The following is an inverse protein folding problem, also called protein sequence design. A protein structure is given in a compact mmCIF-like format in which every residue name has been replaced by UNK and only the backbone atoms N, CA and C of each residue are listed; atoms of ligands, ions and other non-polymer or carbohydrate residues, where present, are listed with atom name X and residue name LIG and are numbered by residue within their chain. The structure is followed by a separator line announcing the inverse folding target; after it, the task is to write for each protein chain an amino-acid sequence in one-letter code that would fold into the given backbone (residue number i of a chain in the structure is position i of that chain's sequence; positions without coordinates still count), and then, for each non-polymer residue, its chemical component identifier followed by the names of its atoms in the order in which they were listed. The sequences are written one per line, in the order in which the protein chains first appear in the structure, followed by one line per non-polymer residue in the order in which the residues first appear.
data_IF_831495177010
#
_entry.id   IF_831495177010
#
_cell.length_a   1.000
_cell.length_b   1.000
_cell.length_c   1.000
_cell.angle_alpha   90.00
_cell.angle_beta   90.00
_cell.angle_gamma   90.00
#
_symmetry.space_group_name_H-M   'P 1'
#
loop_
_entity.id
_entity.type
_entity.pdbx_description
1 polymer ?
#
# COMPACT_ATOMS: atom_id res chain seq x y z
N UNK A 1 -18.18 -46.70 10.11
CA UNK A 1 -19.31 -45.91 11.33
C UNK A 1 -19.32 -44.88 11.13
N UNK A 2 -19.75 -43.86 10.61
CA UNK A 2 -19.37 -42.24 10.40
C UNK A 2 -19.80 -41.49 11.80
N UNK A 3 -18.97 -41.07 12.49
CA UNK A 3 -19.34 -40.02 13.66
C UNK A 3 -19.17 -39.05 13.14
N UNK A 4 -20.36 -38.16 12.76
CA UNK A 4 -20.21 -36.72 12.49
C UNK A 4 -20.02 -35.69 13.48
N UNK A 5 -19.10 -34.90 13.47
CA UNK A 5 -18.77 -33.87 13.89
C UNK A 5 -19.33 -32.66 13.72
N UNK A 6 -20.60 -32.21 14.21
CA UNK A 6 -21.42 -31.24 14.31
C UNK A 6 -21.05 -29.87 15.38
N UNK A 7 -21.36 -29.13 14.43
CA UNK A 7 -21.19 -27.52 15.40
C UNK A 7 -20.67 -27.02 16.05
N UNK A 8 -19.62 -25.84 16.09
CA UNK A 8 -20.57 -24.54 15.96
C UNK A 8 -19.34 -23.37 15.35
N UNK A 9 -19.84 -22.81 14.43
CA UNK A 9 -19.85 -21.18 14.06
C UNK A 9 -19.51 -20.44 15.35
N UNK A 10 -17.97 -20.63 15.46
CA UNK A 10 -17.71 -18.69 16.09
C UNK A 10 -17.42 -17.76 15.54
N UNK A 11 -18.84 -17.12 15.10
CA UNK A 11 -19.15 -15.38 15.49
C UNK A 11 -19.08 -15.15 16.14
N UNK A 12 -17.42 -14.10 16.27
CA UNK A 12 -17.53 -12.95 17.33
C UNK A 12 -17.10 -11.89 16.18
N UNK A 13 -17.96 -10.86 16.25
CA UNK A 13 -17.59 -9.73 15.54
C UNK A 13 -17.27 -9.29 17.12
N UNK A 14 -16.06 -9.00 17.83
CA UNK A 14 -15.69 -8.11 18.79
C UNK A 14 -15.51 -6.40 18.29
N UNK A 15 -16.33 -5.55 18.02
CA UNK A 15 -15.93 -4.57 17.79
C UNK A 15 -14.96 -3.85 18.94
N UNK A 16 -13.80 -4.04 18.56
CA UNK A 16 -12.97 -3.29 19.32
C UNK A 16 -12.87 -1.64 19.26
N UNK A 17 -13.73 -1.37 20.42
CA UNK A 17 -13.96 -0.16 20.64
C UNK A 17 -12.71 0.93 21.34
N UNK A 18 -11.83 0.75 20.98
CA UNK A 18 -10.70 0.98 21.46
C UNK A 18 -9.23 1.12 21.36
N UNK A 19 -8.91 0.37 20.55
CA UNK A 19 -7.25 0.39 19.92
C UNK A 19 -7.31 1.02 18.83
N UNK A 20 -6.61 1.95 18.49
CA UNK A 20 -5.91 2.35 16.96
C UNK A 20 -5.82 1.26 16.41
N UNK A 21 -6.34 0.68 15.47
CA UNK A 21 -6.25 -0.69 14.28
C UNK A 21 -5.11 0.10 13.83
N UNK A 22 -3.70 -0.60 13.90
CA UNK A 22 -2.72 -0.59 13.28
C UNK A 22 -2.80 -1.76 12.33
N UNK A 23 -2.80 -0.93 11.22
CA UNK A 23 -2.89 -1.57 9.71
C UNK A 23 -2.09 -2.40 9.31
N UNK A 24 -1.94 -3.07 8.76
CA UNK A 24 -0.58 -3.49 7.83
C UNK A 24 0.10 -2.75 7.17
N UNK A 25 1.50 -2.21 7.66
CA UNK A 25 1.52 -1.74 6.04
C UNK A 25 1.80 -2.44 4.65
N UNK A 26 1.42 -1.54 3.64
CA UNK A 26 1.15 -1.71 2.24
C UNK A 26 -0.13 -2.37 2.14
N UNK A 27 -0.85 -3.36 3.00
CA UNK A 27 -2.64 -3.38 2.86
C UNK A 27 -2.93 -2.08 2.85
N UNK A 28 -3.09 -1.26 2.14
CA UNK A 28 -3.54 -0.19 1.92
C UNK A 28 -4.39 -0.08 0.09
N UNK A 29 -5.83 0.57 0.31
CA UNK A 29 -6.37 0.55 -0.84
C UNK A 29 -6.62 2.11 -1.10
N UNK A 30 -6.55 1.89 -2.90
CA UNK A 30 -6.40 2.91 -3.44
C UNK A 30 -7.40 3.36 -3.84
N UNK A 31 -8.56 5.01 -3.20
CA UNK A 31 -9.46 5.14 -4.35
C UNK A 31 -9.68 5.28 -5.34
N UNK A 32 -11.02 4.84 -6.33
CA UNK A 32 -11.14 5.22 -7.56
C UNK A 32 -11.12 7.30 -7.59
N UNK A 33 -10.69 7.67 -8.02
CA UNK A 33 -11.03 9.07 -8.35
C UNK A 33 -11.78 9.28 -10.03
N UNK A 34 -12.54 8.20 -10.21
CA UNK A 34 -13.36 8.33 -11.92
C UNK A 34 -12.03 7.86 -13.15
N UNK A 35 -12.55 6.39 -13.53
CA UNK A 35 -11.79 5.73 -14.28
C UNK A 35 -10.47 5.83 -14.06
N UNK A 36 -10.00 5.93 -12.98
CA UNK A 36 -8.48 5.91 -11.99
C UNK A 36 -8.05 4.59 -12.21
N UNK A 37 -8.70 3.14 -12.11
CA UNK A 37 -8.47 1.81 -11.75
C UNK A 37 -7.33 1.50 -12.38
N UNK A 38 -7.36 1.88 -13.46
CA UNK A 38 -5.98 1.54 -14.10
C UNK A 38 -4.63 2.01 -13.38
N UNK A 39 -4.34 3.18 -13.39
CA UNK A 39 -3.86 3.88 -12.38
C UNK A 39 -3.39 2.47 -11.07
N UNK A 40 -4.43 2.95 -10.38
CA UNK A 40 -4.48 2.07 -9.18
C UNK A 40 -4.16 0.27 -9.10
N UNK A 41 -4.60 -0.44 -10.27
CA UNK A 41 -3.64 -1.51 -10.02
C UNK A 41 -2.08 -1.49 -10.35
N UNK A 42 -2.00 -0.56 -11.63
CA UNK A 42 -0.35 -0.31 -11.71
C UNK A 42 0.20 -0.05 -10.38
N UNK A 43 -0.14 1.03 -9.66
CA UNK A 43 0.55 1.55 -8.74
C UNK A 43 0.41 -0.08 -7.77
N UNK A 44 -0.52 -0.33 -7.26
CA UNK A 44 -0.49 -1.26 -6.08
C UNK A 44 0.60 -2.68 -7.03
N UNK A 45 0.64 -2.82 -8.42
CA UNK A 45 1.81 -3.94 -8.51
C UNK A 45 3.21 -3.46 -8.19
N UNK A 46 3.67 -2.04 -8.52
CA UNK A 46 4.70 -1.60 -8.39
C UNK A 46 4.92 -1.38 -6.46
N UNK A 47 4.09 -0.93 -6.06
CA UNK A 47 4.45 -0.79 -4.27
C UNK A 47 4.16 -2.48 -3.61
N UNK A 48 4.42 -3.90 -4.38
CA UNK A 48 4.56 -5.10 -4.16
C UNK A 48 5.81 -5.11 -4.72
N UNK A 49 6.76 -4.42 -5.19
CA UNK A 49 7.97 -5.05 -5.93
C UNK A 49 8.88 -4.60 -4.51
N UNK A 50 9.62 -5.32 -3.60
CA UNK A 50 10.07 -5.33 -2.55
C UNK A 50 11.65 -4.35 -2.52
N UNK A 51 12.12 -4.59 -3.92
CA UNK A 51 13.04 -3.84 -3.93
C UNK A 51 13.06 -2.03 -4.45
N UNK A 52 12.11 -1.86 -5.34
CA UNK A 52 11.48 -0.75 -5.54
C UNK A 52 10.99 -0.07 -4.14
N UNK A 53 9.95 -0.42 -3.34
CA UNK A 53 9.59 -0.09 -2.37
C UNK A 53 10.42 0.23 -0.97
N UNK A 54 11.79 -0.76 -1.26
CA UNK A 54 12.27 -0.88 -0.16
C UNK A 54 13.57 0.68 -0.91
N UNK A 55 13.65 0.82 -1.80
CA UNK A 55 14.42 2.03 -2.27
C UNK A 55 13.42 3.43 -2.18
N UNK A 56 12.37 3.69 -2.09
CA UNK A 56 11.54 4.32 -2.52
C UNK A 56 11.24 4.67 -0.83
N UNK A 57 11.36 4.07 -0.04
CA UNK A 57 11.07 4.42 1.40
C UNK A 57 12.46 4.47 1.88
N UNK A 58 13.38 4.43 1.21
CA UNK A 58 15.17 4.84 2.11
C UNK A 58 15.44 6.39 0.67
N UNK A 59 16.34 5.75 0.67
CA UNK A 59 17.05 6.90 -0.05
C UNK A 59 17.07 7.38 -1.72
N UNK A 60 16.07 7.49 -2.38
CA UNK A 60 15.32 7.57 -3.37
C UNK A 60 15.81 9.38 -4.11
N UNK A 61 15.10 10.10 -3.06
CA UNK A 61 15.51 11.36 -2.67
C UNK A 61 16.80 11.43 -3.81
N UNK A 62 18.06 11.25 -2.87
CA UNK A 62 19.41 11.36 -3.13
C UNK A 62 19.47 11.66 -4.52
N UNK A 63 19.18 10.59 -5.21
CA UNK A 63 19.16 9.83 -6.70
C UNK A 63 18.59 10.94 -7.55
N UNK A 64 17.74 11.82 -7.33
CA UNK A 64 16.90 12.65 -8.24
C UNK A 64 17.20 13.57 -9.04
N UNK A 65 17.88 13.17 -10.00
CA UNK A 65 18.55 13.76 -11.37
C UNK A 65 17.31 14.66 -12.13
N UNK A 66 17.52 16.01 -11.49
CA UNK A 66 16.51 17.21 -11.84
C UNK A 66 16.99 17.53 -13.23
N UNK A 67 18.12 17.61 -13.49
CA UNK A 67 18.76 18.14 -14.79
C UNK A 67 18.03 17.42 -16.05
N UNK A 68 17.90 16.25 -15.55
CA UNK A 68 18.04 15.31 -17.22
C UNK A 68 16.73 15.90 -18.22
N UNK A 69 17.19 15.99 -19.59
CA UNK A 69 16.01 17.00 -20.15
C UNK A 69 14.67 15.83 -20.84
N UNK A 70 15.34 14.57 -20.22
CA UNK A 70 13.86 13.80 -20.66
C UNK A 70 12.95 13.20 -19.42
N UNK A 71 13.56 13.78 -18.71
CA UNK A 71 12.98 13.61 -17.23
C UNK A 71 11.59 14.46 -16.98
N UNK A 72 11.22 14.58 -15.75
CA UNK A 72 9.97 15.09 -14.97
C UNK A 72 10.47 16.29 -14.21
N UNK A 73 11.83 16.63 -13.91
CA UNK A 73 12.39 17.36 -12.87
C UNK A 73 12.41 16.62 -11.40
N UNK A 74 11.89 15.00 -11.32
CA UNK A 74 12.16 14.78 -9.92
C UNK A 74 10.35 14.33 -9.47
N UNK A 75 9.70 15.49 -10.15
CA UNK A 75 8.11 15.32 -10.16
C UNK A 75 7.51 13.82 -9.69
N UNK A 76 7.78 13.24 -10.78
CA UNK A 76 7.01 11.43 -10.86
C UNK A 76 7.35 10.92 -9.60
N UNK A 77 9.14 10.50 -9.55
CA UNK A 77 9.45 9.92 -8.25
C UNK A 77 9.18 10.50 -6.77
N UNK A 78 9.01 11.87 -6.83
CA UNK A 78 9.00 12.75 -5.27
C UNK A 78 7.51 11.90 -5.49
N UNK A 79 6.35 11.85 -6.16
CA UNK A 79 5.17 12.20 -5.84
C UNK A 79 4.93 10.27 -6.00
N UNK A 80 5.51 9.63 -6.19
CA UNK A 80 5.28 8.43 -6.17
C UNK A 80 5.91 7.44 -4.81
N UNK A 81 6.84 8.67 -3.92
CA UNK A 81 7.79 8.38 -2.92
C UNK A 81 6.56 8.74 -1.77
N UNK A 82 6.21 9.60 -2.03
CA UNK A 82 5.13 9.97 -1.02
C UNK A 82 4.01 9.52 -0.89
N UNK A 83 3.73 8.64 -1.76
CA UNK A 83 2.36 7.62 -1.54
C UNK A 83 2.58 6.34 -1.07
N UNK A 84 3.68 5.98 -1.63
CA UNK A 84 4.69 4.90 -1.15
C UNK A 84 4.63 4.90 0.55
N UNK A 85 5.15 6.61 1.06
CA UNK A 85 5.03 6.29 2.66
C UNK A 85 3.79 6.61 3.27
N UNK A 86 2.37 6.72 2.53
CA UNK A 86 1.33 6.37 3.26
C UNK A 86 1.08 4.89 3.11
N UNK A 87 1.21 4.67 1.89
CA UNK A 87 0.98 3.02 1.66
C UNK A 87 1.57 2.44 2.63
N UNK A 88 2.46 2.41 3.29
CA UNK A 88 3.68 1.72 4.02
C UNK A 88 3.48 2.33 5.21
N UNK A 89 2.59 3.48 5.68
CA UNK A 89 2.69 3.98 7.34
C UNK A 89 2.18 3.26 7.95
N UNK A 90 1.43 2.04 7.69
CA UNK A 90 0.07 1.33 8.34
C UNK A 90 -1.00 2.08 9.38
N UNK A 91 -1.19 3.27 8.46
CA UNK A 91 -2.04 4.33 9.29
C UNK A 91 -3.37 4.73 8.47
N UNK A 92 -3.91 3.68 7.77
CA UNK A 92 -5.07 4.48 6.69
C UNK A 92 -6.48 3.30 6.96
#
# INVERSE_FOLDING_TARGET
NISTHSSSSSNKPYYDVGSKSHYTPGLCGLSNLGKTCFMNSALQCLSNVPPLTAYFLGQYEDHINRDNPLGMKGDVAIAYGKLLHELWSGNT
#
